data_IF_051122408329
#
_entry.id   IF_051122408329
#
_cell.length_a   1.000
_cell.length_b   1.000
_cell.length_c   1.000
_cell.angle_alpha   90.00
_cell.angle_beta   90.00
_cell.angle_gamma   90.00
#
_symmetry.space_group_name_H-M   'P 1'
#
loop_
_entity.id
_entity.type
_entity.pdbx_description
1 polymer ?
#
# COMPACT_ATOMS: atom_id res chain seq x y z
N UNK A 1 6.20 1.64 -5.98
CA UNK A 1 5.04 1.88 -5.14
C UNK A 1 4.87 0.60 -4.43
N UNK A 2 3.99 1.55 -3.13
CA UNK A 2 3.80 0.20 -1.77
C UNK A 2 2.33 0.72 -1.73
N UNK A 3 1.70 -0.45 -1.37
CA UNK A 3 0.37 0.03 -0.96
C UNK A 3 0.09 -1.32 -0.21
N UNK A 4 -0.71 -1.15 0.92
CA UNK A 4 -1.82 -1.59 1.88
C UNK A 4 -3.49 -1.05 1.82
N UNK A 5 -4.26 -1.97 2.38
CA UNK A 5 -5.60 -1.31 2.44
C UNK A 5 -6.04 -0.71 3.91
N UNK A 6 -6.99 -0.24 3.86
CA UNK A 6 -6.48 0.86 5.09
C UNK A 6 -8.31 0.44 5.66
N UNK A 7 -9.25 -0.30 4.85
CA UNK A 7 -10.18 -1.01 5.23
C UNK A 7 -9.99 -2.40 5.95
N UNK A 8 -10.94 -2.19 7.32
CA UNK A 8 -10.98 -3.92 7.72
C UNK A 8 -12.37 -4.36 7.51
N UNK A 9 -12.49 -5.90 8.13
CA UNK A 9 -13.57 -6.42 8.68
C UNK A 9 -14.45 -5.99 9.67
N UNK A 10 -15.88 -5.69 9.90
CA UNK A 10 -16.63 -5.32 11.25
C UNK A 10 -16.46 -6.46 12.27
N UNK A 11 -16.06 -7.37 12.09
CA UNK A 11 -15.55 -8.47 12.99
C UNK A 11 -14.81 -7.97 13.85
N UNK A 12 -13.22 -7.47 13.41
CA UNK A 12 -12.36 -7.24 14.16
C UNK A 12 -11.59 -5.55 13.89
N UNK A 13 -10.45 -5.61 14.24
CA UNK A 13 -9.64 -4.37 15.29
C UNK A 13 -8.94 -3.76 13.88
N UNK A 14 -8.73 -4.89 12.71
CA UNK A 14 -8.17 -5.20 11.85
C UNK A 14 -6.51 -4.87 11.82
N UNK A 15 -5.87 -4.87 13.27
CA UNK A 15 -4.68 -4.46 13.14
C UNK A 15 -3.31 -5.42 12.32
N UNK A 16 -3.73 -6.74 12.52
CA UNK A 16 -2.90 -7.40 11.23
C UNK A 16 -3.22 -7.20 9.76
N UNK A 17 -4.34 -6.73 9.58
CA UNK A 17 -5.04 -7.21 8.46
C UNK A 17 -6.29 -5.41 8.53
N UNK A 18 -5.90 -4.77 8.71
CA UNK A 18 -4.12 -4.52 7.53
C UNK A 18 -3.08 -3.12 7.92
N UNK A 19 -3.76 -2.54 9.13
CA UNK A 19 -3.40 -1.80 9.95
C UNK A 19 -1.31 -2.08 9.83
N UNK A 20 -0.95 -3.02 9.86
CA UNK A 20 0.34 -3.73 9.98
C UNK A 20 0.73 -2.87 8.97
N UNK A 21 0.08 -3.06 7.82
CA UNK A 21 0.81 -3.14 6.13
C UNK A 21 0.88 -1.50 6.00
N UNK A 22 -0.20 -0.86 6.54
CA UNK A 22 -0.34 0.47 6.41
C UNK A 22 1.16 1.48 7.21
N UNK A 23 1.08 1.09 8.67
CA UNK A 23 2.35 1.25 9.27
C UNK A 23 3.87 0.54 8.83
N UNK A 24 3.90 -0.38 8.50
CA UNK A 24 5.06 -0.83 7.50
C UNK A 24 5.27 -0.14 6.75
N UNK A 25 4.18 0.36 5.58
CA UNK A 25 4.88 1.47 4.23
C UNK A 25 5.14 2.87 4.59
N UNK A 26 4.35 3.73 5.36
CA UNK A 26 4.87 4.47 6.22
C UNK A 26 6.01 4.87 7.25
N UNK A 27 6.17 3.65 7.84
CA UNK A 27 7.74 3.59 8.23
C UNK A 27 9.00 3.32 7.02
N UNK A 28 8.71 2.77 6.14
CA UNK A 28 9.65 1.90 5.05
C UNK A 28 9.87 3.97 4.61
N UNK A 29 8.47 4.86 4.05
CA UNK A 29 8.53 6.15 3.31
C UNK A 29 9.35 6.55 4.38
N UNK A 30 9.23 7.25 5.42
CA UNK A 30 9.52 7.78 7.11
C UNK A 30 11.47 7.32 7.03
N UNK A 31 11.84 6.19 6.85
CA UNK A 31 13.06 5.74 6.94
C UNK A 31 13.88 6.57 5.47
N UNK A 32 13.06 6.07 4.36
CA UNK A 32 13.97 6.38 2.63
C UNK A 32 13.66 7.57 2.43
N UNK A 33 12.92 8.48 3.72
CA UNK A 33 12.76 10.30 3.26
C UNK A 33 13.98 10.63 3.08
N UNK A 34 15.18 10.64 3.32
CA UNK A 34 16.61 11.52 4.01
C UNK A 34 17.26 11.03 2.66
N UNK A 35 17.06 10.05 2.17
CA UNK A 35 17.41 9.56 0.52
C UNK A 35 16.91 9.64 -0.60
N UNK A 36 15.45 10.47 -0.35
CA UNK A 36 14.88 10.62 -1.81
C UNK A 36 15.75 11.01 -2.98
N UNK A 37 16.26 12.42 -2.27
CA UNK A 37 16.71 12.87 -3.62
C UNK A 37 17.95 12.27 -4.43
N UNK A 38 18.12 10.91 -3.86
CA UNK A 38 19.18 9.86 -4.86
C UNK A 38 19.03 8.63 -5.52
N UNK A 39 17.03 8.90 -5.66
CA UNK A 39 16.44 8.18 -6.34
C UNK A 39 16.27 8.14 -7.39
N UNK A 40 16.53 7.38 -8.61
CA UNK A 40 16.02 7.49 -9.57
C UNK A 40 14.53 7.43 -10.21
N UNK A 41 13.73 7.14 -9.45
CA UNK A 41 12.28 7.01 -9.49
C UNK A 41 11.47 7.16 -8.14
N UNK A 42 10.41 8.00 -8.47
CA UNK A 42 9.36 8.62 -6.96
C UNK A 42 9.23 7.22 -6.18
N UNK A 43 9.01 7.33 -4.67
CA UNK A 43 8.21 6.27 -4.44
C UNK A 43 6.72 7.06 -4.33
N UNK A 44 5.76 6.10 -4.70
CA UNK A 44 4.74 6.57 -4.23
C UNK A 44 4.11 5.34 -3.28
N UNK A 45 2.79 5.91 -2.36
CA UNK A 45 2.54 5.30 -1.41
C UNK A 45 1.04 5.35 -1.69
N UNK A 46 0.33 4.11 -1.67
CA UNK A 46 -1.28 4.13 -1.76
C UNK A 46 -1.22 3.76 -1.20
N UNK A 47 -3.09 3.91 -0.20
CA UNK A 47 -3.84 3.06 0.81
C UNK A 47 -5.38 3.23 0.11
N UNK A 48 -5.48 1.81 -0.14
CA UNK A 48 -6.66 1.65 -0.86
C UNK A 48 -8.28 0.86 0.16
N UNK A 49 -9.45 1.76 -0.23
CA UNK A 49 -10.24 1.39 0.39
C UNK A 49 -11.07 0.53 -0.01
N UNK A 50 -11.95 -0.59 0.62
CA UNK A 50 -12.98 -1.59 -0.31
C UNK A 50 -11.88 -2.98 -0.54
N UNK A 51 -10.76 -2.50 0.24
CA UNK A 51 -9.61 -4.16 -0.65
C UNK A 51 -10.76 -5.21 -0.38
N UNK A 52 -11.36 -5.46 0.98
CA UNK A 52 -11.96 -6.50 1.92
C UNK A 52 -13.34 -6.62 0.84
N UNK A 53 -13.97 -5.85 0.40
CA UNK A 53 -14.92 -6.11 -0.66
C UNK A 53 -14.69 -6.22 -1.90
N UNK A 54 -13.60 -7.52 -2.34
CA UNK A 54 -13.26 -7.79 -3.67
C UNK A 54 -12.54 -6.75 -4.69
N UNK A 55 -11.26 -6.31 -3.63
CA UNK A 55 -10.02 -5.21 -4.40
C UNK A 55 -10.54 -3.89 -5.02
N UNK A 56 -12.14 -3.96 -4.31
CA UNK A 56 -12.88 -2.80 -5.15
C UNK A 56 -12.14 -1.52 -5.14
N UNK A 57 -11.21 -0.92 -4.43
CA UNK A 57 -10.43 0.65 -4.41
C UNK A 57 -9.35 0.17 -5.31
N UNK A 58 -8.46 -0.70 -5.15
CA UNK A 58 -7.33 -0.88 -6.12
C UNK A 58 -7.94 -1.20 -7.36
N UNK A 59 -8.73 -1.54 -7.68
CA UNK A 59 -9.23 -1.78 -9.22
C UNK A 59 -9.39 -0.76 -9.75
N UNK A 60 -10.98 0.44 -9.03
CA UNK A 60 -11.28 1.26 -9.69
C UNK A 60 -9.83 2.75 -9.54
N UNK A 61 -8.80 2.60 -8.88
CA UNK A 61 -7.24 3.22 -8.71
C UNK A 61 -7.22 2.68 -10.32
N UNK A 62 -6.57 1.51 -10.31
CA UNK A 62 -5.98 0.89 -11.73
C UNK A 62 -6.62 0.98 -12.87
N UNK A 63 -7.49 1.35 -13.01
CA UNK A 63 -8.69 1.35 -14.33
C UNK A 63 -9.05 3.31 -14.26
N UNK A 64 -8.98 4.28 -13.76
CA UNK A 64 -8.94 5.31 -13.87
C UNK A 64 -7.36 5.69 -13.73
N UNK A 65 -6.11 5.37 -13.95
CA UNK A 65 -5.01 4.97 -13.98
C UNK A 65 -4.61 5.72 -15.55
N UNK A 66 -4.32 6.65 -16.62
CA UNK A 66 -4.17 6.94 -17.24
C UNK A 66 -2.88 5.93 -18.05
N UNK A 67 -2.49 5.47 -19.23
CA UNK A 67 -2.14 4.45 -19.29
C UNK A 67 -0.50 4.46 -19.37
N UNK A 68 -0.41 5.79 -19.95
CA UNK A 68 1.11 6.30 -19.38
C UNK A 68 1.41 6.18 -18.29
N UNK A 69 1.25 6.25 -17.20
CA UNK A 69 1.16 6.50 -16.19
C UNK A 69 1.36 5.18 -15.17
N UNK A 70 0.51 4.29 -16.07
CA UNK A 70 0.34 2.74 -15.43
C UNK A 70 1.52 1.85 -16.02
N UNK A 71 2.16 2.35 -17.36
CA UNK A 71 3.64 2.02 -17.61
C UNK A 71 4.57 2.31 -17.23
N UNK A 72 4.62 3.53 -16.32
CA UNK A 72 5.70 4.40 -15.56
C UNK A 72 5.94 3.26 -14.37
N UNK A 73 4.86 2.56 -14.03
CA UNK A 73 4.99 2.06 -12.51
C UNK A 73 6.50 0.79 -12.51
N UNK A 74 7.37 1.20 -12.16
CA UNK A 74 8.51 0.03 -12.58
C UNK A 74 8.20 -1.31 -11.60
N UNK A 75 7.63 -1.17 -9.93
CA UNK A 75 6.88 -2.26 -9.21
C UNK A 75 6.13 -1.79 -8.30
N UNK A 76 5.08 -2.73 -8.29
CA UNK A 76 4.10 -2.59 -7.36
C UNK A 76 4.19 -3.57 -5.85
N UNK A 77 4.31 -3.32 -4.91
CA UNK A 77 4.95 -3.86 -3.22
C UNK A 77 3.55 -3.67 -2.89
N UNK A 78 2.69 -4.77 -2.61
CA UNK A 78 1.37 -4.87 -1.66
C UNK A 78 2.21 -5.40 -0.05
N UNK A 79 1.79 -4.34 0.54
CA UNK A 79 1.50 -4.56 2.29
C UNK A 79 0.83 -5.36 2.97
N UNK A 80 0.48 -6.63 3.41
CA UNK A 80 -1.19 -7.14 3.88
C UNK A 80 -0.41 -7.71 4.30
N UNK A 81 -0.78 -8.54 5.34
CA UNK A 81 -1.04 -9.25 6.89
C UNK A 81 0.60 -9.29 6.93
N UNK A 82 1.31 -8.07 7.05
CA UNK A 82 2.52 -8.36 7.54
C UNK A 82 3.55 -8.19 8.52
N UNK A 83 2.32 -8.27 9.67
CA UNK A 83 2.59 -8.85 11.37
C UNK A 83 2.47 -10.28 11.25
N UNK A 84 3.48 -11.42 11.72
CA UNK A 84 3.27 -12.68 12.20
C UNK A 84 2.42 -12.47 13.44
N UNK A 85 2.32 -13.62 14.47
CA UNK A 85 2.08 -14.00 15.59
C UNK A 85 3.51 -13.65 16.47
N UNK A 86 3.63 -12.66 17.70
CA UNK A 86 3.90 -12.05 18.60
C UNK A 86 4.67 -13.80 19.13
N UNK A 87 6.17 -13.90 19.29
CA UNK A 87 6.75 -15.11 20.03
C UNK A 87 6.29 -15.35 21.75
#
# INVERSE_FOLDING_TARGET
>A
MRSAHLDGHDLAESAMDNAAGVAVALAAARALAPQAGRFRRVLRLAFFGAEEWALTGSRVYRDGLPVAERESIALHVNLDSVAGPAA
#
